data_IF_211112074190
#
_entry.id   IF_211112074190
#
_cell.length_a   1.000
_cell.length_b   1.000
_cell.length_c   1.000
_cell.angle_alpha   90.00
_cell.angle_beta   90.00
_cell.angle_gamma   90.00
#
_symmetry.space_group_name_H-M   'P 1'
#
loop_
_entity.id
_entity.type
_entity.pdbx_description
1 polymer ?
#
# COMPACT_ATOMS: atom_id res chain seq x y z
N UNK A 1 -3.96 -19.17 1.48
CA UNK A 1 -2.95 -18.16 1.81
C UNK A 1 -4.36 -17.42 2.63
N UNK A 2 -4.00 -16.41 3.19
CA UNK A 2 -5.36 -15.45 4.47
C UNK A 2 -5.41 -14.70 3.47
N UNK A 3 -6.43 -14.23 3.38
CA UNK A 3 -7.18 -12.64 2.98
C UNK A 3 -7.07 -11.57 3.62
N UNK A 4 -6.68 -10.48 3.15
CA UNK A 4 -6.00 -9.23 3.68
C UNK A 4 -7.73 -8.74 4.50
N UNK A 5 -7.33 -8.11 5.46
CA UNK A 5 -8.52 -7.90 5.89
C UNK A 5 -8.05 -6.05 6.65
N UNK A 6 -8.65 -4.85 6.68
CA UNK A 6 -8.47 -3.95 6.86
C UNK A 6 -8.90 -3.73 8.65
N UNK A 7 -7.98 -3.43 9.18
CA UNK A 7 -7.90 -3.35 10.55
C UNK A 7 -8.44 -1.81 10.91
N UNK A 8 -9.50 -2.06 12.04
CA UNK A 8 -10.18 0.08 12.63
C UNK A 8 -9.17 0.39 12.35
N UNK A 9 -9.78 1.77 11.70
CA UNK A 9 -8.63 3.45 11.44
C UNK A 9 -9.22 3.83 12.80
N UNK A 10 -8.02 4.53 13.81
CA UNK A 10 -8.44 5.33 15.07
C UNK A 10 -8.90 6.65 14.13
N UNK A 11 -10.31 6.35 15.73
CA UNK A 11 -10.92 7.77 14.85
C UNK A 11 -10.92 8.92 16.62
N UNK A 12 -9.98 8.67 16.88
CA UNK A 12 -9.96 9.40 18.35
C UNK A 12 -8.80 10.54 17.74
N UNK A 13 -8.00 10.77 17.02
CA UNK A 13 -6.91 10.96 16.59
C UNK A 13 -7.07 11.34 14.89
N UNK A 14 -6.66 12.45 14.39
CA UNK A 14 -6.70 12.62 12.85
C UNK A 14 -5.74 11.58 12.04
N UNK A 15 -6.37 10.89 11.79
CA UNK A 15 -5.31 9.68 11.43
C UNK A 15 -5.90 9.24 9.75
N UNK A 16 -4.84 8.78 9.02
CA UNK A 16 -4.90 8.03 7.56
C UNK A 16 -3.74 6.40 7.77
N UNK A 17 -4.25 6.20 6.38
CA UNK A 17 -3.47 5.05 6.60
C UNK A 17 -2.43 5.29 5.28
N UNK A 18 -1.13 4.80 5.33
CA UNK A 18 0.18 5.04 4.08
C UNK A 18 0.43 3.43 3.61
N UNK A 19 0.50 3.61 2.69
CA UNK A 19 1.01 1.94 2.39
C UNK A 19 2.53 2.23 1.87
N UNK A 20 3.15 1.17 2.68
CA UNK A 20 5.23 1.28 2.38
C UNK A 20 5.10 0.05 1.63
N UNK A 21 5.65 0.48 -0.10
CA UNK A 21 6.41 -0.46 -0.99
C UNK A 21 7.57 -1.08 -0.49
N UNK A 22 8.08 -2.33 -0.19
CA UNK A 22 8.83 -2.93 0.34
C UNK A 22 9.99 -3.00 -1.03
N UNK A 23 11.11 -3.18 -0.53
CA UNK A 23 12.29 -3.15 -1.61
C UNK A 23 12.29 -5.09 -1.77
N UNK A 24 12.49 -5.24 -3.50
CA UNK A 24 12.83 -6.37 -3.98
C UNK A 24 12.93 -6.39 -5.25
N UNK A 25 12.40 -7.60 -5.81
CA UNK A 25 12.50 -7.97 -7.33
C UNK A 25 11.26 -9.03 -8.04
N UNK A 26 11.30 -9.28 -9.24
CA UNK A 26 9.98 -10.10 -10.03
C UNK A 26 8.75 -9.66 -9.54
N UNK A 27 7.89 -10.77 -9.59
CA UNK A 27 6.34 -10.69 -9.79
C UNK A 27 6.03 -10.51 -8.17
N UNK A 28 6.47 -10.84 -7.04
CA UNK A 28 5.92 -10.95 -5.59
C UNK A 28 6.64 -9.32 -4.76
N UNK A 29 5.31 -8.44 -5.02
CA UNK A 29 5.52 -7.39 -4.34
C UNK A 29 4.52 -7.48 -2.80
N UNK A 30 5.39 -7.05 -1.69
CA UNK A 30 4.95 -6.91 -0.55
C UNK A 30 5.30 -5.70 -0.17
N UNK A 31 3.97 -5.46 0.56
CA UNK A 31 3.85 -3.81 1.38
C UNK A 31 3.83 -4.25 2.32
N UNK A 32 3.58 -2.82 3.46
CA UNK A 32 3.10 -2.49 4.77
C UNK A 32 1.90 -1.58 4.90
N UNK A 33 0.96 -1.99 5.59
CA UNK A 33 -0.33 -0.87 5.71
C UNK A 33 0.24 -0.61 7.15
N UNK A 34 -0.14 0.70 7.62
CA UNK A 34 0.16 1.56 9.18
C UNK A 34 -0.83 2.72 8.80
N UNK A 35 -0.74 3.45 10.40
CA UNK A 35 -1.77 4.35 10.33
C UNK A 35 -0.20 5.38 10.86
N UNK A 36 -0.96 7.05 10.10
CA UNK A 36 -0.25 7.68 9.79
C UNK A 36 -0.82 8.98 11.14
N UNK A 37 -0.52 9.36 11.71
CA UNK A 37 -1.32 10.70 12.83
C UNK A 37 -1.17 12.28 11.85
N UNK A 38 -1.71 12.89 12.13
CA UNK A 38 -1.68 14.38 11.50
C UNK A 38 -1.91 15.53 12.61
N UNK A 39 -1.88 15.28 13.50
CA UNK A 39 -2.15 15.81 15.01
C UNK A 39 -0.54 16.38 15.22
N UNK A 40 0.91 16.18 15.14
CA UNK A 40 2.08 16.17 15.22
C UNK A 40 2.81 16.51 14.06
N UNK A 41 2.83 18.08 13.63
CA UNK A 41 3.38 17.92 12.45
C UNK A 41 4.79 17.76 11.84
N UNK A 42 5.80 18.00 13.00
CA UNK A 42 6.99 18.03 13.54
C UNK A 42 7.79 16.14 13.22
N UNK A 43 6.55 15.60 13.48
CA UNK A 43 6.88 13.62 13.45
C UNK A 43 5.88 13.35 12.46
N UNK A 44 5.24 14.22 11.65
CA UNK A 44 4.31 13.83 10.52
C UNK A 44 5.66 12.39 9.44
N UNK A 45 4.62 11.60 9.08
CA UNK A 45 5.62 10.73 8.21
C UNK A 45 5.80 11.29 7.18
N UNK A 46 6.93 11.15 6.38
CA UNK A 46 7.45 11.56 5.09
C UNK A 46 6.00 10.69 3.98
N UNK A 47 5.44 11.14 3.08
CA UNK A 47 4.84 10.05 2.04
C UNK A 47 4.92 10.83 0.38
N UNK A 48 5.05 9.70 -0.19
CA UNK A 48 5.43 10.40 -2.03
C UNK A 48 3.68 10.20 -2.11
N UNK A 49 2.74 10.85 -3.09
CA UNK A 49 1.59 10.59 -3.69
C UNK A 49 2.09 10.02 -5.11
N UNK A 50 1.28 9.24 -5.29
CA UNK A 50 1.06 8.01 -6.63
C UNK A 50 0.24 8.75 -7.23
N UNK A 51 0.30 9.17 -8.62
CA UNK A 51 -1.12 9.53 -9.39
C UNK A 51 -1.06 8.44 -10.11
N UNK A 52 -1.91 7.62 -10.57
CA UNK A 52 -2.24 6.63 -11.65
C UNK A 52 -3.86 6.88 -11.89
N UNK A 53 -4.12 6.03 -13.81
CA UNK A 53 -5.42 5.89 -14.32
C UNK A 53 -5.87 4.67 -13.35
N UNK A 54 -7.23 4.08 -13.11
CA UNK A 54 -7.79 3.41 -12.17
C UNK A 54 -7.60 2.07 -13.51
N UNK A 55 -7.62 2.37 -14.51
CA UNK A 55 -7.57 1.59 -15.93
C UNK A 55 -8.15 0.34 -16.04
N UNK A 56 -8.73 -0.98 -16.07
CA UNK A 56 -9.38 -1.78 -15.61
C UNK A 56 -9.99 -2.50 -14.30
N UNK A 57 -11.28 -2.71 -13.87
CA UNK A 57 -11.41 -3.61 -12.65
C UNK A 57 -11.65 -4.97 -13.07
N UNK A 58 -10.64 -5.46 -13.37
CA UNK A 58 -10.65 -6.76 -14.03
C UNK A 58 -9.85 -6.80 -12.44
N UNK A 59 -9.83 -7.69 -11.17
CA UNK A 59 -9.14 -8.24 -10.50
C UNK A 59 -7.91 -9.36 -11.07
N UNK A 60 -6.17 -9.42 -11.40
CA UNK A 60 -6.07 -9.85 -12.19
C UNK A 60 -4.38 -10.13 -11.26
N UNK A 61 -4.57 -10.13 -10.19
CA UNK A 61 -2.97 -9.88 -9.49
C UNK A 61 -3.19 -9.75 -8.12
N UNK A 62 -2.76 -9.99 -7.23
CA UNK A 62 -2.38 -9.22 -5.90
C UNK A 62 -1.35 -9.23 -5.43
N UNK A 63 -1.00 -8.35 -3.78
CA UNK A 63 0.10 -8.02 -3.40
C UNK A 63 -0.09 -8.82 -1.85
N UNK A 64 1.06 -8.79 -1.53
CA UNK A 64 1.04 -9.68 0.06
C UNK A 64 1.20 -8.00 0.75
N UNK A 65 -0.34 -7.77 1.68
CA UNK A 65 0.07 -6.47 2.62
C UNK A 65 0.56 -7.33 4.06
N UNK A 66 1.09 -6.40 5.21
CA UNK A 66 0.97 -7.12 6.43
C UNK A 66 1.42 -8.67 6.11
N UNK A 67 2.01 -9.24 5.60
CA UNK A 67 1.88 -10.99 5.24
C UNK A 67 0.82 -11.49 4.70
N UNK A 68 -0.49 -10.73 3.93
CA UNK A 68 -1.53 -11.45 4.22
C UNK A 68 -1.71 -10.71 2.27
N UNK A 69 -2.54 -11.70 1.49
CA UNK A 69 -2.95 -11.52 0.30
C UNK A 69 -4.08 -10.14 -0.03
N UNK A 70 -3.53 -9.83 -0.51
CA UNK A 70 -4.70 -8.66 -1.40
C UNK A 70 -4.78 -8.32 -2.83
N UNK A 71 -6.09 -8.79 -3.57
CA UNK A 71 -6.12 -8.55 -4.79
C UNK A 71 -5.90 -6.96 -5.25
N UNK A 72 -5.55 -6.73 -6.32
CA UNK A 72 -5.64 -5.45 -6.80
C UNK A 72 -5.63 -5.07 -8.44
N UNK A 73 -6.02 -4.09 -8.90
CA UNK A 73 -6.42 -3.98 -10.55
C UNK A 73 -4.61 -3.76 -10.97
N UNK A 74 -4.71 -4.10 -12.17
CA UNK A 74 -3.28 -4.27 -12.99
C UNK A 74 -2.73 -3.22 -12.97
N UNK A 75 -3.34 -1.75 -13.24
CA UNK A 75 -2.24 -0.61 -13.17
C UNK A 75 -2.05 -0.39 -11.59
N UNK A 76 -2.71 -0.52 -10.68
CA UNK A 76 -1.78 -0.21 -9.44
C UNK A 76 -0.89 -1.32 -9.40
N UNK A 77 -1.27 -2.38 -10.36
CA UNK A 77 0.47 -3.85 -9.64
C UNK A 77 1.39 -3.11 -10.78
N UNK A 78 1.25 -2.43 -11.98
CA UNK A 78 2.53 -2.05 -12.56
C UNK A 78 2.97 -0.81 -12.10
N UNK A 79 1.98 0.11 -11.23
CA UNK A 79 2.87 1.39 -10.82
C UNK A 79 3.29 1.20 -9.75
N UNK A 80 3.40 -0.04 -9.20
CA UNK A 80 3.74 -0.71 -7.69
C UNK A 80 5.13 -1.18 -8.07
N UNK A 81 5.12 -1.98 -9.22
CA UNK A 81 6.39 -2.68 -9.59
C UNK A 81 7.14 -1.42 -10.49
N UNK A 82 6.72 -0.54 -11.16
CA UNK A 82 7.97 0.37 -11.59
C UNK A 82 8.06 1.20 -10.03
N UNK A 83 7.75 1.64 -9.18
CA UNK A 83 8.39 2.46 -8.19
C UNK A 83 9.29 1.76 -6.98
N UNK A 84 8.76 0.24 -7.32
CA UNK A 84 9.69 -0.36 -6.22
C UNK A 84 11.25 -0.41 -6.38
N UNK A 85 11.71 -0.05 -5.25
CA UNK A 85 13.03 -0.05 -4.90
C UNK A 85 14.33 -1.56 -5.22
N UNK A 86 14.90 -1.52 -5.88
CA UNK A 86 15.51 -3.31 -5.88
C UNK A 86 16.26 -3.15 -4.42
N UNK A 87 16.77 -4.72 -4.60
CA UNK A 87 17.56 -5.11 -3.21
C UNK A 87 19.19 -4.63 -3.66
#
# INVERSE_FOLDING_TARGET
MESFRYDPIDLERPAFRLLRLLKGGGCDIACELFQAFLDERENAVSYEALSYTWGSAEICDGIKVNGRWLPITPNLYRALQDLRLRD
#
